data_IF_956074107521
#
_entry.id   IF_956074107521
#
_cell.length_a   1.000
_cell.length_b   1.000
_cell.length_c   1.000
_cell.angle_alpha   90.00
_cell.angle_beta   90.00
_cell.angle_gamma   90.00
#
_symmetry.space_group_name_H-M   'P 1'
#
loop_
_entity.id
_entity.type
_entity.pdbx_description
1 polymer ?
#
# COMPACT_ATOMS: atom_id res chain seq x y z
N UNK A 1 -4.01 -43.28 -28.16
CA UNK A 1 -3.11 -42.20 -26.67
C UNK A 1 -2.28 -43.54 -26.35
N UNK A 2 -0.67 -43.17 -26.19
CA UNK A 2 0.47 -44.40 -26.69
C UNK A 2 0.78 -44.29 -24.56
N UNK A 3 1.27 -45.58 -24.23
CA UNK A 3 1.51 -46.17 -22.85
C UNK A 3 2.40 -45.00 -22.33
N UNK A 4 3.07 -44.25 -23.18
CA UNK A 4 4.26 -43.11 -22.80
C UNK A 4 3.45 -41.94 -22.32
N UNK A 5 2.11 -41.92 -23.07
CA UNK A 5 1.24 -40.37 -22.94
C UNK A 5 0.49 -40.69 -21.20
N UNK A 6 0.04 -42.00 -21.03
CA UNK A 6 -0.43 -42.42 -19.60
C UNK A 6 0.89 -42.40 -18.47
N UNK A 7 2.35 -42.33 -18.90
CA UNK A 7 3.11 -42.41 -18.01
C UNK A 7 3.63 -41.00 -17.60
N UNK A 8 3.52 -40.36 -18.60
CA UNK A 8 3.59 -38.55 -18.40
C UNK A 8 2.53 -38.17 -17.59
N UNK A 9 1.23 -38.18 -18.05
CA UNK A 9 -0.01 -37.69 -17.16
C UNK A 9 0.11 -38.04 -15.84
N UNK A 10 0.54 -39.48 -15.48
CA UNK A 10 1.09 -40.03 -13.83
C UNK A 10 1.89 -39.52 -13.16
N UNK A 11 2.83 -38.74 -13.87
CA UNK A 11 4.07 -37.96 -13.11
C UNK A 11 3.13 -36.70 -13.15
N UNK A 12 2.57 -36.44 -13.70
CA UNK A 12 2.07 -34.66 -13.76
C UNK A 12 1.29 -34.56 -12.25
N UNK A 13 -0.30 -35.71 -12.76
CA UNK A 13 -0.94 -36.13 -11.58
C UNK A 13 -0.47 -36.24 -10.13
N UNK A 14 1.06 -36.83 -10.07
CA UNK A 14 1.30 -37.18 -8.61
C UNK A 14 2.44 -36.02 -8.00
N UNK A 15 2.77 -35.10 -9.03
CA UNK A 15 3.48 -33.77 -8.42
C UNK A 15 2.73 -32.54 -7.97
N UNK A 16 1.17 -32.84 -7.98
CA UNK A 16 0.17 -32.08 -7.46
C UNK A 16 -0.26 -32.16 -6.12
N UNK A 17 0.37 -33.28 -5.03
CA UNK A 17 0.40 -33.53 -3.82
C UNK A 17 1.40 -33.41 -2.59
N UNK A 18 2.04 -32.15 -2.90
CA UNK A 18 3.48 -31.95 -2.23
C UNK A 18 3.37 -30.26 -1.94
N UNK A 19 1.80 -29.74 -1.95
CA UNK A 19 2.56 -28.35 -0.99
C UNK A 19 1.50 -28.52 0.00
N UNK A 20 1.55 -28.37 1.28
CA UNK A 20 0.39 -27.89 2.44
C UNK A 20 0.35 -29.05 3.46
N UNK A 21 1.34 -29.04 4.38
CA UNK A 21 1.01 -29.02 5.83
C UNK A 21 2.12 -29.18 6.47
N UNK A 22 2.13 -28.05 7.38
CA UNK A 22 3.28 -27.64 7.75
C UNK A 22 3.11 -26.57 8.91
N UNK A 23 2.98 -26.77 10.39
CA UNK A 23 2.68 -26.29 11.27
C UNK A 23 1.59 -26.78 12.45
N UNK A 24 1.81 -27.57 12.93
CA UNK A 24 1.08 -28.52 14.46
C UNK A 24 1.65 -27.57 15.67
N UNK A 25 0.24 -26.79 16.45
CA UNK A 25 0.49 -26.90 17.75
C UNK A 25 0.93 -27.70 18.56
N UNK A 26 1.79 -27.12 19.99
CA UNK A 26 1.38 -27.89 21.00
C UNK A 26 2.57 -28.40 21.79
N UNK A 27 3.65 -28.17 21.81
CA UNK A 27 3.86 -28.51 23.40
C UNK A 27 3.66 -27.68 24.54
N UNK A 28 2.83 -28.55 25.55
CA UNK A 28 2.32 -28.01 27.14
C UNK A 28 3.50 -29.04 27.60
N UNK A 29 3.45 -28.37 28.83
CA UNK A 29 4.43 -29.36 29.99
C UNK A 29 6.02 -29.31 29.74
N UNK A 30 6.32 -28.49 31.20
CA UNK A 30 6.60 -28.58 32.45
C UNK A 30 7.34 -27.48 33.83
N UNK A 31 6.95 -26.49 34.50
CA UNK A 31 6.61 -27.42 35.66
C UNK A 31 6.30 -25.86 36.40
N UNK A 32 5.27 -25.70 37.52
CA UNK A 32 5.12 -25.41 38.91
C UNK A 32 5.47 -24.23 38.76
N UNK A 33 3.52 -23.52 39.07
CA UNK A 33 3.70 -22.88 40.27
C UNK A 33 4.26 -21.85 41.29
N UNK A 34 3.40 -20.50 41.20
CA UNK A 34 3.67 -19.25 41.99
C UNK A 34 3.73 -19.34 43.72
N UNK A 35 4.45 -18.84 44.56
CA UNK A 35 4.18 -17.10 44.52
C UNK A 35 5.25 -16.55 44.88
N UNK A 36 4.81 -15.20 44.73
CA UNK A 36 5.38 -13.64 45.12
C UNK A 36 6.57 -13.68 46.05
N UNK A 37 7.66 -12.56 45.16
CA UNK A 37 8.11 -11.40 46.01
C UNK A 37 8.75 -10.72 45.15
N UNK A 38 8.30 -9.28 45.37
CA UNK A 38 9.19 -7.96 44.87
C UNK A 38 9.05 -7.14 43.45
N UNK A 39 9.05 -6.62 43.76
CA UNK A 39 9.32 -5.36 42.19
C UNK A 39 10.27 -4.67 41.64
N UNK A 40 10.53 -4.37 40.68
CA UNK A 40 10.38 -2.59 40.39
C UNK A 40 9.37 -2.21 39.01
N UNK A 41 9.19 -1.44 38.86
CA UNK A 41 8.29 -1.30 38.12
C UNK A 41 9.12 -0.80 36.53
N UNK A 42 8.52 -2.01 35.60
CA UNK A 42 9.11 -1.38 34.36
C UNK A 42 8.26 -0.38 33.47
N UNK A 43 8.62 0.74 32.98
CA UNK A 43 8.00 1.95 32.38
C UNK A 43 6.83 1.39 31.41
N UNK A 44 5.73 1.67 31.48
CA UNK A 44 4.74 1.49 30.09
C UNK A 44 5.72 2.15 28.72
N UNK A 45 5.54 1.76 28.28
CA UNK A 45 6.13 1.91 26.80
C UNK A 45 4.92 2.39 26.19
N UNK A 46 4.86 3.48 25.68
CA UNK A 46 3.36 4.62 25.23
C UNK A 46 3.20 3.84 24.02
N UNK A 47 1.83 2.65 24.01
CA UNK A 47 1.14 1.86 22.67
C UNK A 47 0.83 3.16 21.70
N UNK A 48 1.76 2.33 20.60
CA UNK A 48 1.97 2.96 19.22
C UNK A 48 0.33 3.27 19.19
N UNK A 49 0.12 4.94 19.03
CA UNK A 49 -0.87 5.04 18.55
C UNK A 49 -1.83 4.68 17.21
N UNK A 50 -2.31 3.56 16.87
CA UNK A 50 -3.11 3.04 15.75
C UNK A 50 -3.83 4.39 15.32
N UNK A 51 -2.61 5.59 14.03
CA UNK A 51 -3.76 6.51 13.91
C UNK A 51 -5.33 6.41 12.88
N UNK A 52 -6.04 6.68 13.55
CA UNK A 52 -7.18 6.52 13.26
C UNK A 52 -7.29 7.50 11.71
N UNK A 53 -8.01 6.77 10.49
CA UNK A 53 -8.23 6.66 9.45
C UNK A 53 -8.56 8.41 9.67
N UNK A 54 -7.63 9.79 8.92
CA UNK A 54 -8.53 10.86 9.05
C UNK A 54 -9.88 11.31 8.34
N UNK A 55 -10.34 11.17 9.24
CA UNK A 55 -11.90 11.70 8.55
C UNK A 55 -11.95 13.53 8.72
N UNK A 56 -10.25 14.38 9.45
CA UNK A 56 -10.34 15.52 8.88
C UNK A 56 -10.48 15.66 7.53
N UNK A 57 -11.07 16.88 7.45
CA UNK A 57 -11.07 17.68 6.31
C UNK A 57 -9.41 17.46 5.42
N UNK A 58 -9.03 16.62 4.51
CA UNK A 58 -8.18 16.76 3.62
C UNK A 58 -7.67 18.17 3.16
N UNK A 59 -8.60 19.08 2.58
CA UNK A 59 -8.07 20.44 2.56
C UNK A 59 -7.47 20.73 3.82
N UNK A 60 -7.21 21.00 5.00
CA UNK A 60 -6.97 21.51 6.04
C UNK A 60 -5.62 21.03 6.64
N UNK A 61 -5.79 19.61 6.06
CA UNK A 61 -4.46 18.46 5.95
C UNK A 61 -3.48 19.17 5.50
N UNK A 62 -3.65 19.41 3.99
CA UNK A 62 -3.18 19.49 2.77
C UNK A 62 -2.22 21.20 3.30
N UNK A 63 -3.77 22.00 3.66
CA UNK A 63 -2.81 23.56 4.13
C UNK A 63 -1.83 23.67 5.02
N UNK A 64 -2.10 22.56 5.94
CA UNK A 64 -1.18 22.79 7.44
C UNK A 64 0.11 21.92 7.19
N UNK A 65 0.28 20.65 5.91
CA UNK A 65 1.50 20.63 5.60
C UNK A 65 2.20 21.57 4.29
N UNK A 66 1.54 21.99 4.12
CA UNK A 66 1.78 23.02 2.72
C UNK A 66 2.53 21.88 1.42
N UNK A 67 1.95 20.61 1.09
CA UNK A 67 2.18 20.30 -0.08
C UNK A 67 0.61 19.38 -0.26
N UNK A 68 0.70 19.17 -1.62
CA UNK A 68 -0.72 17.96 -2.22
C UNK A 68 0.29 16.42 -2.49
N UNK A 69 -0.48 15.63 -1.97
CA UNK A 69 -0.30 14.21 -2.19
C UNK A 69 -1.17 13.55 -3.11
N UNK A 70 -0.32 13.63 -4.35
CA UNK A 70 -1.30 12.88 -5.58
C UNK A 70 -0.58 11.59 -5.77
N UNK A 71 -1.78 10.40 -6.00
CA UNK A 71 -1.66 8.86 -6.32
C UNK A 71 -1.74 9.50 -7.98
N UNK A 72 -0.38 8.77 -8.50
CA UNK A 72 -0.01 9.00 -10.13
C UNK A 72 0.34 7.75 -10.66
N UNK A 73 0.71 7.68 -11.96
CA UNK A 73 1.37 6.49 -12.89
C UNK A 73 2.55 7.30 -13.11
N UNK A 74 3.65 6.15 -13.12
CA UNK A 74 4.94 6.49 -13.35
C UNK A 74 5.26 5.72 -14.61
N UNK A 75 4.31 4.95 -15.57
CA UNK A 75 4.78 4.36 -16.27
C UNK A 75 4.15 4.35 -17.71
N UNK A 76 3.46 5.17 -18.06
CA UNK A 76 2.45 5.79 -18.82
C UNK A 76 2.72 7.20 -19.27
N UNK A 77 3.69 6.97 -21.01
CA UNK A 77 3.25 8.34 -21.44
C UNK A 77 2.25 9.38 -22.27
N UNK A 78 2.52 10.40 -21.86
CA UNK A 78 1.11 11.33 -21.92
C UNK A 78 0.76 11.62 -21.05
N UNK A 79 0.58 10.43 -19.77
CA UNK A 79 -0.08 10.92 -18.64
C UNK A 79 0.45 10.87 -16.96
N UNK A 80 0.91 9.32 -16.94
CA UNK A 80 2.23 9.91 -15.65
C UNK A 80 3.23 8.96 -16.10
N UNK A 81 4.69 10.04 -16.34
CA UNK A 81 5.61 8.97 -16.81
C UNK A 81 6.87 9.69 -15.96
N UNK A 82 8.08 8.49 -15.30
CA UNK A 82 9.16 9.33 -14.85
C UNK A 82 10.03 9.31 -16.36
N UNK A 83 10.22 10.76 -16.70
CA UNK A 83 11.32 10.79 -17.82
C UNK A 83 12.95 10.66 -17.58
N UNK A 84 13.22 9.30 -18.15
CA UNK A 84 14.31 8.68 -18.11
C UNK A 84 15.47 9.75 -18.39
N UNK A 85 15.41 10.95 -19.32
CA UNK A 85 16.75 11.71 -19.10
C UNK A 85 16.63 13.06 -17.72
N UNK A 86 15.66 13.15 -17.01
CA UNK A 86 15.33 14.18 -16.61
C UNK A 86 15.14 13.38 -15.12
N UNK A 87 14.71 12.31 -14.87
CA UNK A 87 14.53 11.70 -13.66
C UNK A 87 12.95 12.50 -13.55
N UNK A 88 12.36 13.14 -13.90
CA UNK A 88 11.34 13.95 -13.20
C UNK A 88 9.89 13.30 -13.67
N UNK A 89 9.02 13.42 -12.70
CA UNK A 89 7.32 13.27 -13.38
C UNK A 89 6.93 14.01 -14.48
N UNK A 90 6.44 13.71 -15.20
CA UNK A 90 5.57 14.67 -16.41
C UNK A 90 4.02 13.75 -17.17
N UNK A 91 3.55 14.50 -17.89
CA UNK A 91 2.28 13.85 -18.60
C UNK A 91 0.86 14.89 -17.93
N UNK A 92 0.10 14.57 -18.29
CA UNK A 92 -1.31 15.11 -18.03
C UNK A 92 -1.67 14.89 -16.79
N UNK A 93 -1.93 13.96 -16.16
CA UNK A 93 -2.00 13.31 -14.56
C UNK A 93 -1.15 14.50 -14.19
N UNK A 94 -0.03 14.54 -14.09
CA UNK A 94 0.97 15.10 -13.49
C UNK A 94 0.85 16.88 -13.20
N UNK A 95 0.27 17.24 -14.30
CA UNK A 95 0.25 18.71 -14.53
C UNK A 95 -1.39 19.05 -13.62
N UNK A 96 -1.79 17.92 -13.74
CA UNK A 96 -3.33 17.76 -13.13
C UNK A 96 -3.15 18.05 -11.51
N UNK A 97 -2.13 17.12 -11.02
CA UNK A 97 -1.70 17.47 -9.93
C UNK A 97 -1.20 18.94 -9.64
N UNK A 98 -0.23 19.19 -10.47
CA UNK A 98 0.47 21.25 -10.10
C UNK A 98 -1.09 21.93 -10.05
N UNK A 99 -1.94 21.78 -11.01
CA UNK A 99 -3.16 22.65 -10.89
C UNK A 99 -4.02 22.33 -9.81
N UNK A 100 -3.79 21.32 -9.43
CA UNK A 100 -4.79 20.63 -8.07
C UNK A 100 -3.47 21.98 -6.93
N UNK A 101 -2.52 21.64 -6.82
CA UNK A 101 -1.70 22.64 -5.75
C UNK A 101 -2.14 23.84 -5.85
N UNK A 102 -1.71 24.32 -7.08
CA UNK A 102 -1.92 25.85 -7.41
C UNK A 102 -3.34 26.14 -6.60
N UNK A 103 -4.23 25.46 -7.11
CA UNK A 103 -5.86 25.61 -6.31
C UNK A 103 -6.18 25.62 -4.97
N UNK A 104 -5.06 24.44 -4.20
CA UNK A 104 -5.26 24.34 -2.67
C UNK A 104 -4.32 25.69 -2.18
N UNK A 105 -2.71 25.51 -2.80
CA UNK A 105 -2.12 26.21 -1.63
C UNK A 105 -1.45 27.74 -2.48
N UNK A 106 -1.51 27.85 -3.62
CA UNK A 106 -1.49 28.70 -4.46
C UNK A 106 -0.01 28.60 -4.96
N UNK A 107 0.23 27.32 -5.00
CA UNK A 107 1.85 27.57 -5.84
C UNK A 107 2.05 25.97 -6.34
N UNK A 108 2.02 25.87 -7.83
CA UNK A 108 1.83 24.55 -8.78
C UNK A 108 3.20 23.70 -8.32
N UNK A 109 3.91 24.30 -7.50
CA UNK A 109 5.45 23.31 -6.96
C UNK A 109 5.02 22.43 -5.94
N UNK A 110 4.01 23.16 -5.03
CA UNK A 110 3.85 22.02 -3.76
C UNK A 110 2.85 21.11 -4.02
N UNK A 111 3.77 20.26 -4.53
CA UNK A 111 2.95 18.79 -5.04
C UNK A 111 3.93 17.60 -4.76
N UNK A 112 3.52 16.06 -4.77
CA UNK A 112 4.45 14.93 -4.57
C UNK A 112 3.33 14.18 -5.05
N UNK A 113 4.44 13.20 -5.85
CA UNK A 113 3.82 12.26 -6.43
C UNK A 113 4.16 10.78 -5.85
N UNK A 114 3.26 10.22 -5.47
CA UNK A 114 3.10 8.52 -5.19
C UNK A 114 3.16 7.89 -6.42
N UNK A 115 4.04 6.54 -7.06
CA UNK A 115 3.25 6.20 -7.48
C UNK A 115 2.17 5.39 -6.75
N UNK A 116 1.85 4.80 -7.80
CA UNK A 116 0.11 3.76 -8.09
C UNK A 116 0.10 2.99 -9.06
N UNK A 117 0.27 1.53 -8.48
CA UNK A 117 -0.51 0.47 -9.66
C UNK A 117 -2.17 0.77 -9.43
N UNK A 118 -2.73 -0.42 -10.47
CA UNK A 118 -4.05 -0.32 -10.74
C UNK A 118 -5.27 -0.96 -9.71
N UNK A 119 -4.13 -1.91 -8.81
CA UNK A 119 -5.00 -2.69 -7.80
C UNK A 119 -4.65 -2.19 -6.61
N UNK A 120 -3.76 -0.94 -6.12
CA UNK A 120 -3.19 -0.57 -4.68
C UNK A 120 -3.70 1.11 -4.26
N UNK A 121 -4.29 1.66 -5.58
CA UNK A 121 -4.40 2.99 -5.83
C UNK A 121 -5.42 3.49 -4.79
N UNK A 122 -6.76 2.70 -4.71
CA UNK A 122 -8.04 2.62 -4.10
C UNK A 122 -7.43 2.51 -2.39
N UNK A 123 -6.52 1.17 -2.31
CA UNK A 123 -6.18 1.22 -0.72
C UNK A 123 -5.71 2.45 -0.04
N UNK A 124 -4.45 3.08 -0.83
CA UNK A 124 -3.67 4.03 -0.74
C UNK A 124 -4.49 5.04 -0.68
N UNK A 125 -5.73 5.65 -1.41
CA UNK A 125 -6.41 5.87 -0.77
C UNK A 125 -7.21 6.67 -0.09
N UNK A 126 -7.82 5.36 0.18
CA UNK A 126 -8.33 5.13 1.68
C UNK A 126 -7.52 5.05 2.95
N UNK A 127 -6.54 4.52 3.00
CA UNK A 127 -5.65 4.79 4.32
C UNK A 127 -5.14 6.27 4.11
N UNK A 128 -5.54 7.38 3.29
CA UNK A 128 -4.77 8.53 3.31
C UNK A 128 -3.30 8.79 3.05
N UNK A 129 -2.81 7.81 2.62
CA UNK A 129 -1.30 8.17 2.21
C UNK A 129 -1.24 9.17 1.05
N UNK A 130 -2.09 9.01 0.04
CA UNK A 130 -2.65 10.10 -0.88
C UNK A 130 -3.56 10.68 -0.20
N UNK A 131 -3.63 12.33 -0.76
CA UNK A 131 -4.49 13.10 -0.72
C UNK A 131 -5.62 13.31 -1.66
N UNK A 132 -5.24 12.39 -2.44
CA UNK A 132 -5.92 12.78 -3.77
C UNK A 132 -5.35 11.66 -5.01
N UNK A 133 -6.16 10.87 -6.07
CA UNK A 133 -5.94 10.06 -6.80
C UNK A 133 -6.33 10.70 -8.41
N UNK A 134 -4.99 11.12 -9.05
CA UNK A 134 -4.94 11.88 -10.25
C UNK A 134 -4.40 10.70 -10.96
N UNK A 135 -4.86 9.64 -11.29
CA UNK A 135 -4.43 8.17 -12.56
C UNK A 135 -5.51 8.36 -13.09
N UNK A 136 -5.45 7.94 -15.04
CA UNK A 136 -6.10 7.15 -15.14
C UNK A 136 -7.48 6.53 -14.95
N UNK A 137 -8.05 6.60 -14.16
CA UNK A 137 -9.23 6.00 -13.94
C UNK A 137 -10.46 6.35 -13.72
N UNK A 138 -11.36 5.33 -14.76
CA UNK A 138 -12.52 5.60 -14.78
C UNK A 138 -13.57 5.99 -13.89
N UNK A 139 -14.75 6.71 -14.26
CA UNK A 139 -15.52 6.82 -13.12
C UNK A 139 -16.64 5.39 -13.43
N UNK A 140 -16.94 4.80 -12.87
CA UNK A 140 -18.23 3.94 -13.42
C UNK A 140 -19.70 4.08 -12.58
N UNK A 141 -20.47 3.78 -13.00
CA UNK A 141 -21.68 4.01 -12.68
C UNK A 141 -21.96 3.12 -11.66
N UNK A 142 -22.82 3.79 -10.84
CA UNK A 142 -23.23 3.15 -9.47
C UNK A 142 -25.20 2.90 -9.26
#
# INVERSE_FOLDING_TARGET
>A
MNKKTWTLLLVLLLGLLLVGCGGGNNETAETAEEPAAEAPAAAEAPAAEEAAPATGNILEAVRARDVVKCGGNQAVPGFGYINPDTNEFEGFDIDFCKAVAAAALGDSTKFEIRPTTANERFPVLQSGEIDVLIRNTTWTLS
#
